data_IF_306207958919
#
_entry.id   IF_306207958919
#
_cell.length_a   1.000
_cell.length_b   1.000
_cell.length_c   1.000
_cell.angle_alpha   90.00
_cell.angle_beta   90.00
_cell.angle_gamma   90.00
#
_symmetry.space_group_name_H-M   'P 1'
#
loop_
_entity.id
_entity.type
_entity.pdbx_description
1 polymer ?
#
# COMPACT_ATOMS: atom_id res chain seq x y z
N UNK A 1 24.03 7.80 -14.57
CA UNK A 1 22.95 8.15 -13.68
C UNK A 1 22.09 7.21 -13.78
N UNK A 2 21.92 6.85 -12.20
CA UNK A 2 21.45 5.84 -11.51
C UNK A 2 20.26 5.84 -11.76
N UNK A 3 19.56 5.87 -12.97
CA UNK A 3 18.17 5.77 -13.03
C UNK A 3 17.50 4.39 -12.72
N UNK A 4 17.18 4.66 -11.36
CA UNK A 4 16.14 3.10 -10.59
C UNK A 4 14.67 3.45 -11.00
N UNK A 5 14.60 2.49 -11.38
CA UNK A 5 12.99 2.31 -12.22
C UNK A 5 12.12 2.43 -10.52
N UNK A 6 11.04 3.07 -10.54
CA UNK A 6 10.33 3.26 -9.17
C UNK A 6 9.29 1.57 -9.70
N UNK A 7 9.73 0.76 -10.58
CA UNK A 7 8.88 -0.16 -9.98
C UNK A 7 8.96 -1.22 -9.09
N UNK A 8 7.82 -2.28 -8.50
CA UNK A 8 8.14 -3.78 -7.90
C UNK A 8 7.34 -4.38 -8.47
N UNK A 9 7.72 -5.50 -7.93
CA UNK A 9 7.71 -7.25 -8.29
C UNK A 9 6.43 -7.40 -8.48
N UNK A 10 5.40 -7.53 -9.69
CA UNK A 10 3.93 -7.74 -9.73
C UNK A 10 3.39 -6.46 -9.66
N UNK A 11 3.72 -4.94 -9.94
CA UNK A 11 3.11 -4.03 -10.57
C UNK A 11 2.86 -4.43 -11.97
N UNK A 12 1.65 -3.27 -11.99
CA UNK A 12 0.97 -3.52 -14.02
C UNK A 12 1.64 -2.05 -14.53
N UNK A 13 2.04 -2.21 -15.71
CA UNK A 13 2.62 -1.16 -16.45
C UNK A 13 1.72 -1.13 -17.95
N UNK A 14 1.76 -0.47 -18.19
CA UNK A 14 0.94 -0.10 -19.72
C UNK A 14 1.99 0.90 -20.62
N UNK A 15 2.43 0.07 -21.69
CA UNK A 15 3.40 0.97 -22.66
C UNK A 15 2.51 1.93 -23.59
N UNK A 16 3.17 2.96 -24.04
CA UNK A 16 3.30 4.00 -25.06
C UNK A 16 4.43 4.14 -26.07
N UNK A 17 4.37 4.34 -26.75
CA UNK A 17 5.09 4.78 -27.66
C UNK A 17 6.12 4.12 -28.31
N UNK A 18 6.02 2.42 -28.17
CA UNK A 18 6.77 1.65 -28.74
C UNK A 18 6.67 1.00 -30.11
N UNK A 19 8.10 1.47 -30.95
CA UNK A 19 7.88 1.43 -32.60
C UNK A 19 8.23 -0.06 -32.27
N UNK A 20 8.07 -0.90 -33.29
CA UNK A 20 8.27 -2.35 -33.81
C UNK A 20 7.14 -3.33 -32.86
N UNK A 21 7.41 -2.98 -31.58
CA UNK A 21 5.56 -3.51 -30.93
C UNK A 21 4.59 -2.63 -30.28
N UNK A 22 4.08 -2.09 -31.41
CA UNK A 22 3.24 -1.45 -31.31
C UNK A 22 1.79 -2.03 -30.55
N UNK A 23 1.78 -3.57 -30.86
CA UNK A 23 0.68 -4.70 -30.41
C UNK A 23 0.99 -4.46 -28.70
N UNK A 24 1.83 -3.83 -28.23
CA UNK A 24 1.78 -3.41 -26.81
C UNK A 24 1.35 -2.25 -26.28
N UNK A 25 1.60 -1.36 -27.45
CA UNK A 25 0.81 0.29 -27.10
C UNK A 25 -0.53 0.03 -26.34
N UNK A 26 -0.77 0.59 -25.11
CA UNK A 26 -2.18 0.52 -24.11
C UNK A 26 -2.32 -1.19 -24.12
N UNK A 27 -1.78 -1.55 -23.60
CA UNK A 27 -1.51 -3.10 -23.30
C UNK A 27 -1.21 -2.88 -21.87
N UNK A 28 -1.95 -3.81 -20.93
CA UNK A 28 -1.35 -4.06 -19.58
C UNK A 28 -0.68 -5.22 -19.72
N UNK A 29 1.12 -5.20 -18.74
CA UNK A 29 1.49 -6.00 -18.67
C UNK A 29 1.98 -5.98 -17.13
N UNK A 30 2.31 -7.19 -16.71
CA UNK A 30 2.63 -7.47 -15.56
C UNK A 30 4.11 -7.16 -15.11
N UNK A 31 4.90 -6.81 -14.78
CA UNK A 31 5.99 -6.87 -14.22
C UNK A 31 6.67 -8.28 -14.10
N UNK A 32 7.55 -8.76 -14.23
CA UNK A 32 9.00 -10.04 -13.47
C UNK A 32 10.32 -9.61 -13.70
N UNK A 33 10.79 -10.48 -12.45
CA UNK A 33 12.61 -10.17 -12.58
C UNK A 33 12.93 -9.12 -12.55
N UNK A 34 13.02 -7.93 -11.05
CA UNK A 34 12.97 -6.57 -11.25
C UNK A 34 14.75 -6.59 -11.34
N UNK A 35 15.38 -6.29 -11.62
CA UNK A 35 17.00 -5.74 -11.34
C UNK A 35 17.03 -4.14 -11.55
N UNK A 36 17.76 -3.47 -10.60
CA UNK A 36 18.06 -2.21 -10.25
C UNK A 36 17.69 -0.92 -11.50
N UNK A 37 18.12 -1.56 -12.74
CA UNK A 37 18.10 -0.38 -13.65
C UNK A 37 16.92 -1.33 -14.82
N UNK A 38 16.77 -2.32 -15.15
CA UNK A 38 16.19 -3.43 -15.83
C UNK A 38 14.33 -3.97 -15.43
N UNK A 39 13.67 -4.49 -15.81
CA UNK A 39 12.49 -5.16 -15.43
C UNK A 39 12.23 -5.91 -16.78
N UNK A 40 11.98 -6.85 -16.48
CA UNK A 40 11.27 -7.88 -17.39
C UNK A 40 9.74 -7.76 -17.74
N UNK A 41 8.70 -8.46 -18.38
CA UNK A 41 7.56 -8.06 -19.06
C UNK A 41 7.04 -9.37 -19.69
N UNK A 42 7.93 -10.37 -19.33
CA UNK A 42 7.70 -11.78 -19.45
C UNK A 42 8.09 -12.33 -21.47
N UNK A 43 7.32 -13.40 -21.67
CA UNK A 43 7.54 -13.79 -23.31
C UNK A 43 6.73 -12.51 -23.85
N UNK A 44 7.08 -12.07 -25.29
CA UNK A 44 6.51 -11.20 -26.05
C UNK A 44 6.79 -12.08 -27.41
N UNK A 45 7.45 -12.93 -27.59
CA UNK A 45 7.99 -13.93 -28.70
C UNK A 45 5.98 -13.57 -29.48
N UNK A 46 4.89 -13.82 -28.64
CA UNK A 46 3.52 -14.49 -29.16
C UNK A 46 3.49 -13.16 -29.88
N UNK A 47 4.00 -11.74 -29.82
CA UNK A 47 3.08 -10.75 -30.32
C UNK A 47 3.19 -10.64 -31.65
N UNK A 48 4.85 -10.99 -32.20
CA UNK A 48 4.84 -11.00 -33.61
C UNK A 48 5.51 -9.86 -34.07
N UNK A 49 6.62 -9.32 -34.07
CA UNK A 49 7.60 -7.96 -34.26
C UNK A 49 8.52 -7.61 -32.97
N UNK A 50 9.28 -7.36 -33.91
CA UNK A 50 10.87 -6.55 -33.24
C UNK A 50 11.15 -5.31 -32.80
N UNK A 51 11.44 -4.99 -31.59
CA UNK A 51 11.52 -4.05 -31.05
C UNK A 51 12.94 -2.81 -31.36
N UNK A 52 11.98 -1.43 -32.13
CA UNK A 52 13.05 -1.23 -32.75
C UNK A 52 13.54 0.33 -32.01
N UNK A 53 12.56 0.62 -31.23
CA UNK A 53 12.83 2.26 -30.20
C UNK A 53 11.60 2.99 -29.65
N UNK A 54 12.06 3.68 -28.81
CA UNK A 54 10.94 4.01 -27.94
C UNK A 54 10.50 3.67 -26.48
N UNK A 55 9.38 4.02 -26.33
CA UNK A 55 8.90 2.69 -24.99
C UNK A 55 8.66 3.71 -23.69
N UNK A 56 7.42 4.32 -23.44
CA UNK A 56 7.17 4.62 -22.10
C UNK A 56 6.72 3.75 -21.11
N UNK A 57 7.17 3.48 -20.28
CA UNK A 57 6.27 2.51 -19.18
C UNK A 57 5.62 3.01 -18.50
N UNK A 58 4.57 3.34 -17.92
CA UNK A 58 3.64 4.02 -16.83
C UNK A 58 3.09 2.70 -16.30
N UNK A 59 2.90 3.10 -14.81
CA UNK A 59 2.15 2.26 -14.05
C UNK A 59 0.53 2.73 -14.07
N UNK A 60 0.08 1.31 -13.82
CA UNK A 60 -1.69 1.53 -13.58
C UNK A 60 -1.92 0.71 -12.07
N UNK A 61 -2.43 2.15 -11.47
CA UNK A 61 -2.87 1.72 -10.42
C UNK A 61 -4.41 0.91 -10.69
N UNK A 62 -4.51 0.15 -10.00
CA UNK A 62 -5.46 -1.19 -10.13
C UNK A 62 -6.96 -0.42 -9.17
N UNK A 63 -7.84 -0.61 -9.89
CA UNK A 63 -9.12 0.14 -8.43
C UNK A 63 -8.70 -1.20 -7.37
N UNK A 64 -9.00 -0.96 -6.64
CA UNK A 64 -8.46 -1.39 -5.52
C UNK A 64 -10.14 -1.53 -4.20
N UNK A 65 -11.00 -2.43 -3.98
CA UNK A 65 -12.28 -2.34 -3.54
C UNK A 65 -11.77 -2.51 -1.96
N UNK A 66 -11.95 -1.39 -1.33
CA UNK A 66 -11.59 -1.80 0.41
C UNK A 66 -13.07 -1.97 1.05
N UNK A 67 -13.28 -3.41 1.70
CA UNK A 67 -14.30 -4.01 2.23
C UNK A 67 -14.01 -3.05 3.84
N UNK A 68 -15.33 -2.54 4.29
CA UNK A 68 -14.93 -1.92 5.69
C UNK A 68 -16.17 -2.79 6.53
N UNK A 69 -15.56 -3.39 7.91
CA UNK A 69 -16.11 -4.05 8.46
C UNK A 69 -17.11 -2.80 9.30
N UNK A 70 -18.34 -3.04 10.20
CA UNK A 70 -18.78 -2.22 10.67
C UNK A 70 -18.27 -2.28 12.03
N UNK A 71 -18.77 -0.32 12.45
CA UNK A 71 -17.93 -0.45 13.48
C UNK A 71 -18.00 -1.02 14.87
N UNK A 72 -19.12 -1.96 15.40
CA UNK A 72 -19.54 -2.57 16.46
C UNK A 72 -18.36 -4.04 16.06
N UNK A 73 -17.93 -4.60 14.67
CA UNK A 73 -17.12 -5.84 14.80
C UNK A 73 -15.87 -5.22 14.97
N UNK A 74 -15.09 -3.86 14.65
CA UNK A 74 -13.79 -3.33 14.70
C UNK A 74 -13.24 -3.05 15.93
N UNK A 75 -14.94 -2.65 17.32
CA UNK A 75 -14.08 -2.39 18.30
C UNK A 75 -13.96 -3.73 19.35
N UNK A 76 -14.82 -4.69 18.50
CA UNK A 76 -14.21 -6.36 19.37
C UNK A 76 -12.90 -6.71 18.62
N UNK A 77 -12.49 -6.35 17.61
CA UNK A 77 -11.97 -6.87 16.57
C UNK A 77 -11.01 -5.82 15.63
N UNK A 78 -9.88 -5.09 16.34
CA UNK A 78 -9.78 -3.68 15.22
C UNK A 78 -8.53 -4.22 14.62
N UNK A 79 -9.11 -3.84 13.20
CA UNK A 79 -7.91 -3.94 12.04
C UNK A 79 -7.19 -2.59 12.23
N UNK A 80 -6.00 -2.77 12.83
CA UNK A 80 -5.25 -1.27 12.90
C UNK A 80 -4.06 -1.30 11.61
N UNK A 81 -4.45 -0.48 10.47
CA UNK A 81 -3.25 -0.26 9.81
C UNK A 81 -2.22 0.81 10.83
N UNK A 82 -0.86 0.13 10.26
CA UNK A 82 -0.17 0.94 11.10
C UNK A 82 0.72 1.54 9.82
N UNK A 83 0.38 3.07 10.32
CA UNK A 83 0.96 3.75 9.19
C UNK A 83 2.76 3.49 10.04
N UNK A 84 3.34 3.74 8.15
CA UNK A 84 4.76 4.03 8.33
C UNK A 84 5.45 3.97 9.58
N UNK A 85 6.39 2.56 10.26
CA UNK A 85 7.80 2.48 10.32
C UNK A 85 7.64 3.22 11.87
N UNK A 86 6.61 3.62 12.84
CA UNK A 86 6.81 4.31 14.33
C UNK A 86 6.14 3.03 15.23
N UNK A 87 6.53 1.69 15.00
CA UNK A 87 6.56 0.67 15.89
C UNK A 87 6.88 0.69 17.40
N UNK A 88 8.21 1.86 17.24
CA UNK A 88 8.82 1.92 18.63
C UNK A 88 8.26 2.96 19.46
N UNK A 89 7.27 3.24 19.49
CA UNK A 89 6.25 4.27 20.37
C UNK A 89 4.75 3.74 20.65
N UNK A 90 4.04 2.49 20.01
CA UNK A 90 2.81 2.18 20.17
C UNK A 90 2.70 1.49 21.46
N UNK A 91 4.10 0.89 22.05
CA UNK A 91 3.79 -0.24 22.93
C UNK A 91 4.14 0.62 24.44
N UNK A 92 4.50 2.07 24.30
CA UNK A 92 4.59 2.67 25.15
C UNK A 92 3.86 3.68 25.81
N UNK A 93 2.96 3.79 24.59
CA UNK A 93 1.84 5.40 25.33
C UNK A 93 0.89 4.35 25.70
N UNK A 94 0.38 3.27 25.21
CA UNK A 94 -0.76 2.75 25.44
C UNK A 94 -0.92 2.22 26.98
N UNK A 95 0.77 1.41 27.28
CA UNK A 95 0.56 1.72 28.98
C UNK A 95 0.26 2.55 29.88
N UNK A 96 1.43 3.62 29.39
CA UNK A 96 1.42 4.93 30.41
C UNK A 96 0.24 5.22 30.31
N UNK A 97 -0.81 5.87 29.38
CA UNK A 97 -2.13 6.49 29.04
C UNK A 97 -3.03 5.62 30.55
N UNK A 98 -3.40 4.66 29.98
CA UNK A 98 -4.11 3.57 30.84
C UNK A 98 -3.99 3.45 32.19
N UNK A 99 -2.12 3.29 32.65
CA UNK A 99 -2.73 3.63 33.75
C UNK A 99 -2.69 5.36 34.46
N UNK A 100 -1.99 5.99 33.70
CA UNK A 100 -2.70 7.94 34.17
C UNK A 100 -4.06 7.59 34.12
N UNK A 101 -4.79 7.12 33.30
CA UNK A 101 -6.49 6.80 33.36
C UNK A 101 -7.24 6.21 34.93
N UNK A 102 -6.60 4.88 35.05
CA UNK A 102 -6.89 4.24 36.45
C UNK A 102 -6.44 5.47 37.82
N UNK A 103 -5.06 6.03 37.79
CA UNK A 103 -4.80 7.03 38.63
C UNK A 103 -5.44 8.37 38.35
N UNK A 104 -5.84 8.96 37.47
CA UNK A 104 -6.85 9.93 37.34
C UNK A 104 -8.90 9.50 37.76
N UNK A 105 -9.33 8.54 37.65
CA UNK A 105 -10.33 8.05 37.54
C UNK A 105 -10.00 7.62 39.50
N UNK A 106 -9.27 7.20 40.33
CA UNK A 106 -9.58 7.71 42.13
C UNK A 106 -9.65 8.85 42.41
N UNK A 107 -9.61 9.73 41.96
CA UNK A 107 -9.61 11.14 42.46
C UNK A 107 -11.37 11.38 42.59
N UNK A 108 -12.84 10.37 42.17
CA UNK A 108 -13.88 11.29 41.49
C UNK A 108 -14.69 10.07 42.18
N UNK A 109 -14.28 9.18 43.11
CA UNK A 109 -15.43 8.29 43.80
C UNK A 109 -16.16 9.04 45.16
N UNK A 110 -16.05 10.30 45.52
CA UNK A 110 -16.81 10.58 46.39
C UNK A 110 -17.92 11.77 46.56
N UNK A 111 -17.75 12.32 45.38
CA UNK A 111 -18.63 13.28 45.07
C UNK A 111 -19.66 13.08 43.50
N UNK A 112 -20.59 12.01 43.56
CA UNK A 112 -21.97 12.73 43.42
C UNK A 112 -22.59 11.32 43.94
N UNK A 113 -23.06 11.13 45.18
CA UNK A 113 -24.60 10.63 45.42
C UNK A 113 -25.31 11.93 45.88
N UNK A 114 -25.93 11.90 44.73
CA UNK A 114 -27.58 13.34 44.74
C UNK A 114 -28.70 13.01 43.90
N UNK A 115 -29.83 12.17 43.55
CA UNK A 115 -31.01 12.69 43.64
C UNK A 115 -31.31 13.73 42.22
N UNK A 116 -31.42 13.46 40.92
CA UNK A 116 -32.83 13.62 40.22
C UNK A 116 -33.11 12.64 39.68
#
# INVERSE_FOLDING_TARGET
GDERHPFQDGDIVLFRELVGLEHLNQCERKIKDINIHQFSIGDISSLGGEYKRGGIAREVKQQSTMDFKSLNEQIHNPKILTTDGSDYWTKTVTGEFWSWLDRVDRFTDYDIAFSI
#
